data_IF_302883696913
#
_entry.id   IF_302883696913
#
_cell.length_a   1.000
_cell.length_b   1.000
_cell.length_c   1.000
_cell.angle_alpha   90.00
_cell.angle_beta   90.00
_cell.angle_gamma   90.00
#
_symmetry.space_group_name_H-M   'P 1'
#
loop_
_entity.id
_entity.type
_entity.pdbx_description
1 polymer ?
#
# COMPACT_ATOMS: atom_id res chain seq x y z
N UNK A 1 8.38 6.24 20.14
CA UNK A 1 8.34 4.95 19.66
C UNK A 1 7.00 4.72 20.22
N UNK A 2 7.11 3.69 21.49
CA UNK A 2 6.08 3.05 21.90
C UNK A 2 4.72 3.72 23.13
N UNK A 3 5.19 5.10 23.42
CA UNK A 3 4.66 6.12 23.53
C UNK A 3 4.12 7.13 22.91
N UNK A 4 3.95 7.14 21.43
CA UNK A 4 3.75 7.78 20.07
C UNK A 4 2.29 6.93 19.80
N UNK A 5 2.85 5.84 19.69
CA UNK A 5 1.98 5.11 19.09
C UNK A 5 0.75 4.42 19.95
N UNK A 6 0.91 4.40 21.01
CA UNK A 6 0.08 4.62 22.40
C UNK A 6 -1.26 5.63 22.28
N UNK A 7 -0.50 7.01 21.73
CA UNK A 7 -1.39 7.88 21.62
C UNK A 7 -2.35 8.08 20.35
N UNK A 8 -2.09 6.96 19.38
CA UNK A 8 -2.62 6.89 18.30
C UNK A 8 -3.94 6.19 18.38
N UNK A 9 -5.05 6.75 17.95
CA UNK A 9 -6.42 5.87 17.88
C UNK A 9 -6.87 5.04 17.03
N UNK A 10 -5.98 4.00 16.89
CA UNK A 10 -5.45 2.73 16.39
C UNK A 10 -6.61 1.69 16.99
N UNK A 11 -7.15 0.55 16.39
CA UNK A 11 -7.81 -0.86 16.68
C UNK A 11 -6.34 -1.54 17.99
N UNK A 12 -6.29 -2.07 18.76
CA UNK A 12 -5.70 -2.88 19.67
C UNK A 12 -4.81 -3.60 18.96
N UNK A 13 -5.32 -4.59 17.81
CA UNK A 13 -4.48 -5.71 16.98
C UNK A 13 -3.62 -5.06 16.13
N UNK A 14 -3.74 -3.71 15.39
CA UNK A 14 -2.81 -2.69 14.85
C UNK A 14 -1.39 -1.99 15.51
N UNK A 15 -1.87 -1.68 16.46
CA UNK A 15 -1.43 -1.15 18.11
C UNK A 15 -0.16 -2.25 18.54
N UNK A 16 -0.76 -3.43 18.77
CA UNK A 16 -0.18 -4.00 19.10
C UNK A 16 0.81 -5.05 18.44
N UNK A 17 0.89 -5.36 16.99
CA UNK A 17 1.56 -5.28 15.74
C UNK A 17 2.68 -4.36 15.33
N UNK A 18 1.90 -3.00 15.34
CA UNK A 18 3.77 -1.79 15.40
C UNK A 18 4.41 -1.90 16.52
N UNK A 19 3.62 -1.83 17.84
CA UNK A 19 4.97 -2.59 18.90
C UNK A 19 5.53 -3.46 18.92
N UNK A 20 5.44 -4.58 18.34
CA UNK A 20 5.97 -5.59 18.26
C UNK A 20 6.83 -6.08 17.14
N UNK A 21 6.34 -5.85 16.13
CA UNK A 21 7.19 -5.78 14.78
C UNK A 21 7.34 -4.41 14.35
N UNK A 22 9.15 -4.71 13.66
CA UNK A 22 9.40 -3.72 13.29
C UNK A 22 9.81 -3.83 11.51
N UNK A 23 9.09 -2.94 11.03
CA UNK A 23 9.14 -3.21 9.17
C UNK A 23 10.45 -2.51 9.07
N UNK A 24 11.04 -3.30 8.29
CA UNK A 24 12.35 -2.65 8.01
C UNK A 24 12.44 -2.32 6.43
N UNK A 25 13.18 -0.97 6.41
CA UNK A 25 12.54 -0.53 4.78
C UNK A 25 13.59 -1.28 3.86
N UNK A 26 12.61 -1.47 2.66
CA UNK A 26 13.51 -2.22 1.67
C UNK A 26 12.90 -3.75 2.09
N UNK A 27 12.25 -3.95 2.89
CA UNK A 27 11.91 -5.34 2.81
C UNK A 27 10.47 -5.86 1.58
N UNK A 28 9.91 -5.09 1.02
CA UNK A 28 8.89 -5.34 0.57
C UNK A 28 9.53 -4.50 -1.14
N UNK A 29 10.46 -4.27 -1.49
CA UNK A 29 10.86 -3.85 -2.14
C UNK A 29 10.82 -3.93 -3.58
N UNK A 30 10.83 -5.75 -3.95
CA UNK A 30 9.64 -6.49 -4.75
C UNK A 30 8.52 -5.81 -5.21
N UNK A 31 7.89 -5.46 -4.08
CA UNK A 31 6.40 -4.68 -4.34
C UNK A 31 5.95 -3.92 -5.04
N UNK A 32 7.41 -2.49 -5.53
CA UNK A 32 7.17 -1.07 -5.29
C UNK A 32 6.71 -0.66 -4.73
N UNK A 33 6.95 -1.06 -3.17
CA UNK A 33 6.51 -0.52 -2.05
C UNK A 33 7.48 -0.23 -1.11
N UNK A 34 7.50 1.21 -0.86
CA UNK A 34 8.50 2.10 0.45
C UNK A 34 8.34 2.06 1.38
N UNK A 35 8.79 0.86 2.46
CA UNK A 35 8.02 1.98 3.71
C UNK A 35 8.64 2.76 4.35
N UNK A 36 8.35 3.59 4.98
CA UNK A 36 9.01 4.75 5.69
C UNK A 36 9.53 4.76 7.11
N UNK A 37 10.44 5.43 7.32
CA UNK A 37 11.10 5.70 9.00
C UNK A 37 10.20 6.96 9.62
N UNK A 38 10.45 6.43 10.66
CA UNK A 38 9.90 7.76 11.49
C UNK A 38 10.58 9.09 11.16
N UNK A 39 12.05 9.09 10.60
CA UNK A 39 12.66 10.30 10.41
C UNK A 39 12.27 10.90 8.67
N UNK A 40 11.04 9.87 8.31
CA UNK A 40 10.68 10.02 6.70
C UNK A 40 9.18 10.16 6.45
N UNK A 41 8.49 10.56 8.50
CA UNK A 41 7.35 10.68 8.52
C UNK A 41 6.13 9.49 8.60
N UNK A 42 6.53 8.12 9.07
CA UNK A 42 6.38 6.95 9.47
C UNK A 42 5.12 7.10 10.64
N UNK A 43 4.07 7.21 10.74
CA UNK A 43 2.44 7.14 11.23
C UNK A 43 2.47 9.12 11.33
N UNK A 44 2.74 9.92 10.72
CA UNK A 44 2.43 11.20 10.81
C UNK A 44 1.13 11.41 9.91
N UNK A 45 0.17 12.14 10.27
CA UNK A 45 -0.96 12.00 9.12
C UNK A 45 -0.71 12.69 8.06
N UNK A 46 -1.39 12.81 7.30
CA UNK A 46 -1.09 13.07 5.63
C UNK A 46 -0.97 14.45 5.57
N UNK A 47 -1.53 15.17 6.46
CA UNK A 47 -1.11 16.64 6.59
C UNK A 47 0.30 17.52 6.99
N UNK A 48 0.64 16.81 8.42
CA UNK A 48 1.69 16.67 8.84
C UNK A 48 3.29 16.07 7.83
N UNK A 49 2.60 15.07 7.30
CA UNK A 49 3.65 14.42 6.23
C UNK A 49 3.92 15.18 4.72
N UNK A 50 3.22 15.82 4.17
CA UNK A 50 3.14 16.73 3.41
C UNK A 50 3.66 18.12 3.88
N UNK A 51 3.79 18.27 4.89
CA UNK A 51 4.58 19.44 5.64
C UNK A 51 5.81 19.20 5.54
N UNK A 52 6.10 17.79 5.41
CA UNK A 52 7.87 17.38 6.04
C UNK A 52 8.21 16.95 4.50
N UNK A 53 7.95 16.58 3.65
CA UNK A 53 8.27 15.93 2.75
C UNK A 53 8.07 16.25 1.28
N UNK A 54 6.81 16.71 1.30
CA UNK A 54 6.30 18.05 -0.06
C UNK A 54 7.29 19.74 -0.14
N UNK A 55 8.16 19.22 -0.92
CA UNK A 55 8.88 19.84 -1.60
C UNK A 55 8.52 21.46 -2.24
N UNK A 56 7.62 20.97 -2.80
CA UNK A 56 6.80 22.15 -3.78
C UNK A 56 6.20 23.01 -3.12
N UNK A 57 5.58 22.88 -1.54
CA UNK A 57 4.95 23.47 -0.93
C UNK A 57 6.31 24.90 -0.05
N UNK A 58 7.46 24.66 -0.78
CA UNK A 58 8.17 25.80 -0.67
C UNK A 58 8.32 26.82 -1.14
N UNK A 59 8.34 26.46 -2.87
CA UNK A 59 7.79 27.16 -3.98
C UNK A 59 6.65 27.51 -4.81
N UNK A 60 5.77 27.11 -4.04
CA UNK A 60 4.36 27.63 -3.89
C UNK A 60 3.82 28.33 -3.69
N UNK A 61 3.08 29.85 -3.89
CA UNK A 61 2.43 30.87 -2.93
C UNK A 61 1.75 30.39 -2.10
N UNK A 62 1.75 31.29 -0.91
CA UNK A 62 1.51 31.07 0.47
C UNK A 62 -0.10 30.93 0.70
N UNK A 63 -0.82 31.85 -0.41
CA UNK A 63 -2.27 31.33 -0.33
C UNK A 63 -2.75 29.85 -0.77
N UNK A 64 -1.99 29.76 -1.83
CA UNK A 64 -2.06 28.07 -2.54
C UNK A 64 -2.13 27.09 -1.81
N UNK A 65 -0.82 27.36 -0.92
CA UNK A 65 0.23 26.50 0.09
C UNK A 65 -1.30 26.00 1.45
N UNK A 66 -1.41 26.95 1.64
CA UNK A 66 -3.08 27.18 2.62
C UNK A 66 -3.95 26.51 2.62
N UNK A 67 -4.50 26.86 1.27
CA UNK A 67 -5.36 25.98 0.54
C UNK A 67 -5.30 25.20 0.32
N UNK A 68 -4.13 24.35 -0.16
CA UNK A 68 -3.62 22.81 -0.65
C UNK A 68 -3.78 22.42 0.53
N UNK A 69 -3.05 22.75 2.17
CA UNK A 69 -3.17 22.04 3.42
C UNK A 69 -4.17 22.06 4.14
N UNK A 70 -5.16 23.09 3.81
CA UNK A 70 -6.52 22.59 4.64
C UNK A 70 -7.59 21.91 3.29
N UNK A 71 -7.40 21.31 2.24
CA UNK A 71 -8.07 20.75 1.64
C UNK A 71 -7.53 18.92 2.48
N UNK A 72 -6.44 19.00 2.75
CA UNK A 72 -5.81 17.62 3.26
C UNK A 72 -6.40 17.44 4.50
N UNK A 73 -7.00 18.58 5.23
CA UNK A 73 -7.64 18.13 6.55
C UNK A 73 -8.70 17.19 6.42
N UNK A 74 -9.19 16.43 5.42
CA UNK A 74 -9.75 15.67 5.32
C UNK A 74 -9.45 14.17 5.33
N UNK A 75 -8.13 14.41 4.95
CA UNK A 75 -7.15 13.21 5.80
C UNK A 75 -6.53 12.76 7.24
N UNK A 76 -6.94 13.72 8.09
CA UNK A 76 -6.78 13.66 9.41
C UNK A 76 -6.42 12.41 9.86
N UNK A 77 -7.16 11.85 9.63
CA UNK A 77 -7.38 10.54 10.36
C UNK A 77 -6.66 9.24 9.64
N UNK A 78 -5.72 9.60 8.60
CA UNK A 78 -5.32 8.84 7.77
C UNK A 78 -3.31 8.74 8.09
N UNK A 79 -2.95 7.11 9.11
CA UNK A 79 -1.58 8.05 9.24
C UNK A 79 -0.34 7.06 7.92
N UNK A 80 0.20 8.02 7.81
CA UNK A 80 1.35 7.52 6.21
C UNK A 80 2.39 6.10 6.75
N UNK A 81 2.25 5.51 5.87
CA UNK A 81 3.23 3.87 6.63
C UNK A 81 4.41 4.01 5.52
N UNK A 82 3.84 4.03 4.03
CA UNK A 82 4.60 4.40 2.86
C UNK A 82 4.30 5.15 1.77
N UNK A 83 4.24 4.41 0.77
CA UNK A 83 4.58 4.73 -0.55
C UNK A 83 4.51 3.70 -1.89
N UNK A 84 3.80 3.96 -2.88
CA UNK A 84 4.07 2.93 -4.00
C UNK A 84 4.35 4.03 -4.64
N UNK A 85 5.89 3.35 -5.30
CA UNK A 85 7.06 3.86 -5.70
C UNK A 85 6.55 4.28 -7.31
N UNK A 86 5.76 3.62 -7.68
CA UNK A 86 5.26 3.63 -9.42
C UNK A 86 4.38 4.87 -9.77
N UNK A 87 3.77 4.68 -8.59
CA UNK A 87 2.44 5.90 -8.58
C UNK A 87 2.77 7.18 -8.10
N UNK A 88 3.48 6.99 -6.65
CA UNK A 88 3.67 7.97 -5.83
C UNK A 88 2.58 8.27 -4.77
N UNK A 89 1.85 7.13 -4.66
CA UNK A 89 0.31 7.07 -3.71
C UNK A 89 0.88 6.89 -2.11
N UNK A 90 0.26 7.78 -1.52
CA UNK A 90 0.71 7.12 0.08
C UNK A 90 -0.47 5.87 0.40
N UNK A 91 0.69 4.85 1.18
CA UNK A 91 0.02 4.13 1.73
C UNK A 91 0.02 4.22 3.50
N UNK A 92 -1.41 4.48 3.28
CA UNK A 92 -2.00 4.41 4.46
C UNK A 92 -2.72 3.93 5.71
N UNK A 93 -2.32 3.91 7.36
CA UNK A 93 -3.93 3.24 7.95
C UNK A 93 -5.03 4.35 8.52
N UNK A 94 -5.96 4.10 8.18
CA UNK A 94 -7.23 4.62 8.43
C UNK A 94 -7.28 4.35 9.97
N UNK A 95 -6.94 5.41 11.02
CA UNK A 95 -7.23 5.43 12.53
C UNK A 95 -8.31 4.49 13.15
N UNK A 96 -9.90 5.10 12.60
CA UNK A 96 -10.52 4.14 13.14
C UNK A 96 -10.87 3.19 12.83
N UNK A 97 -10.76 2.10 12.09
CA UNK A 97 -10.73 0.43 11.51
C UNK A 97 -9.71 0.19 11.65
N UNK A 98 -8.35 0.70 11.35
CA UNK A 98 -7.01 -0.08 11.18
C UNK A 98 -6.64 -0.29 10.07
N UNK A 99 -7.74 -0.05 8.73
CA UNK A 99 -7.79 -0.82 7.45
C UNK A 99 -6.38 0.16 7.27
N UNK A 100 -5.97 -0.28 6.07
CA UNK A 100 -5.23 0.05 5.05
C UNK A 100 -5.35 0.63 3.47
N UNK A 101 -5.15 1.72 3.15
CA UNK A 101 -5.56 2.65 2.33
C UNK A 101 -4.39 2.78 1.05
N UNK A 102 -4.30 2.73 0.34
CA UNK A 102 -3.55 3.53 -1.08
C UNK A 102 -4.33 4.71 -0.80
N UNK A 103 -3.50 6.22 -1.02
CA UNK A 103 -4.06 7.21 -1.27
C UNK A 103 -3.17 7.74 -2.73
N UNK A 104 -4.49 8.46 -3.36
CA UNK A 104 -3.80 9.21 -4.56
C UNK A 104 -3.23 10.19 -4.15
N UNK A 105 -1.55 10.47 -4.01
CA UNK A 105 -0.97 11.63 -4.10
C UNK A 105 -0.71 12.86 -4.27
N UNK A 106 -0.80 13.26 -5.51
CA UNK A 106 -0.49 14.09 -5.88
C UNK A 106 -1.66 15.07 -6.94
N UNK A 107 -3.01 14.59 -6.67
CA UNK A 107 -4.08 15.71 -6.17
C UNK A 107 -5.15 15.19 -5.36
N UNK A 108 -4.74 14.83 -4.05
CA UNK A 108 -5.30 14.57 -2.76
C UNK A 108 -6.79 15.09 -3.11
N UNK A 109 -7.34 14.36 -3.94
CA UNK A 109 -9.10 15.08 -3.97
C UNK A 109 -9.87 13.64 -3.65
N UNK A 110 -9.11 12.14 -3.64
CA UNK A 110 -10.02 11.47 -3.30
C UNK A 110 -9.07 10.54 -2.69
N UNK A 111 -10.17 9.23 -1.97
CA UNK A 111 -9.53 7.87 -1.63
C UNK A 111 -10.03 7.09 -2.55
N UNK A 112 -9.02 6.62 -3.23
CA UNK A 112 -9.00 5.85 -4.35
C UNK A 112 -8.67 4.09 -3.65
N UNK A 113 -9.28 3.54 -3.79
CA UNK A 113 -9.59 2.09 -3.29
C UNK A 113 -8.71 1.20 -3.68
N UNK A 114 -7.62 1.08 -3.90
CA UNK A 114 -6.96 0.27 -4.80
C UNK A 114 -6.42 -0.89 -4.20
N UNK A 115 -5.95 -0.65 -2.99
CA UNK A 115 -5.22 -1.50 -2.30
C UNK A 115 -5.63 -1.26 -0.92
N UNK A 116 -6.64 -2.67 -0.20
CA UNK A 116 -7.37 -2.45 0.89
C UNK A 116 -6.59 -3.99 1.86
N UNK A 117 -6.06 -3.44 3.01
CA UNK A 117 -6.12 -4.78 4.08
C UNK A 117 -6.46 -4.47 4.86
N UNK A 118 -7.40 -4.75 5.89
CA UNK A 118 -8.08 -4.81 7.13
C UNK A 118 -7.42 -4.60 8.39
N UNK A 119 -6.10 -4.60 8.36
CA UNK A 119 -4.63 -4.34 9.12
C UNK A 119 -3.45 -4.07 8.72
N UNK A 120 -2.45 -3.89 9.39
CA UNK A 120 -0.71 -3.57 8.78
C UNK A 120 -0.47 -5.06 9.15
N UNK A 121 -1.04 -6.07 10.30
CA UNK A 121 -0.79 -7.30 10.38
C UNK A 121 -0.97 -8.03 9.42
N UNK A 122 -2.11 -7.61 8.74
CA UNK A 122 -2.37 -8.83 7.88
C UNK A 122 -1.93 -8.17 5.98
N UNK A 123 -2.01 -6.89 6.10
CA UNK A 123 -0.90 -6.70 5.15
C UNK A 123 0.29 -7.28 5.21
N UNK A 124 0.94 -7.46 6.25
CA UNK A 124 2.76 -7.56 6.63
C UNK A 124 2.31 -9.33 6.26
N UNK A 125 1.22 -9.94 6.68
CA UNK A 125 1.24 -11.23 6.65
C UNK A 125 0.84 -11.65 5.11
N UNK A 126 0.35 -10.73 4.08
CA UNK A 126 -0.19 -10.85 2.49
C UNK A 126 1.52 -10.79 2.19
N UNK A 127 2.06 -9.69 2.26
CA UNK A 127 3.12 -9.07 1.81
C UNK A 127 4.42 -10.76 1.78
N UNK A 128 4.47 -10.66 2.90
CA UNK A 128 5.35 -11.69 3.04
C UNK A 128 4.82 -13.24 2.11
N UNK A 129 3.56 -13.38 2.43
CA UNK A 129 3.39 -14.47 1.73
C UNK A 129 3.45 -14.46 -0.27
N UNK A 130 3.29 -13.52 -0.40
CA UNK A 130 3.47 -12.88 -1.78
C UNK A 130 4.66 -13.15 -2.30
N UNK A 131 5.99 -12.71 -1.18
CA UNK A 131 7.39 -12.58 -1.64
C UNK A 131 7.95 -13.80 -1.66
N UNK A 132 7.40 -15.07 -0.49
CA UNK A 132 7.89 -15.91 -0.58
C UNK A 132 7.71 -16.69 -2.04
N UNK A 133 6.46 -16.67 -2.74
CA UNK A 133 5.58 -17.00 -3.77
C UNK A 133 6.68 -16.22 -5.10
N UNK A 134 6.91 -15.53 -5.22
CA UNK A 134 8.00 -14.64 -5.80
C UNK A 134 8.76 -15.18 -5.88
N UNK A 135 9.71 -15.26 -4.87
CA UNK A 135 11.23 -15.80 -4.75
C UNK A 135 10.94 -17.70 -5.53
N UNK A 136 9.97 -18.17 -4.76
CA UNK A 136 9.75 -19.48 -6.18
C UNK A 136 9.86 -19.32 -7.28
N UNK A 137 8.81 -18.30 -8.01
CA UNK A 137 8.89 -18.35 -9.35
C UNK A 137 10.42 -17.58 -10.33
N UNK A 138 10.82 -17.04 -9.58
CA UNK A 138 12.30 -16.57 -9.86
C UNK A 138 13.31 -17.72 -9.91
N UNK A 139 13.29 -18.22 -8.68
CA UNK A 139 14.33 -19.41 -8.48
C UNK A 139 14.14 -20.62 -9.51
N UNK A 140 12.86 -21.28 -9.68
CA UNK A 140 12.33 -22.26 -10.64
C UNK A 140 12.50 -22.27 -12.11
N UNK A 141 12.70 -21.19 -12.22
CA UNK A 141 12.40 -20.54 -14.25
C UNK A 141 11.37 -20.96 -14.71
N UNK A 142 9.94 -21.53 -13.69
CA UNK A 142 8.76 -21.47 -14.50
C UNK A 142 8.02 -20.73 -15.29
N UNK A 143 9.16 -20.42 -16.38
CA UNK A 143 7.75 -19.79 -17.46
C UNK A 143 7.15 -20.22 -18.58
N UNK A 144 5.92 -21.32 -18.11
CA UNK A 144 5.22 -21.44 -18.82
C UNK A 144 3.90 -20.88 -18.64
N UNK A 145 3.58 -20.04 -19.61
CA UNK A 145 2.32 -19.03 -19.48
C UNK A 145 0.91 -20.11 -18.47
N UNK A 146 0.65 -20.89 -19.05
CA UNK A 146 -0.90 -21.52 -18.33
C UNK A 146 -0.24 -22.19 -16.44
N UNK A 147 1.28 -22.44 -16.21
CA UNK A 147 1.33 -22.30 -15.16
C UNK A 147 1.44 -21.22 -14.03
N UNK A 148 1.54 -20.16 -15.14
CA UNK A 148 1.56 -18.82 -14.07
C UNK A 148 0.28 -18.52 -13.88
N UNK A 149 -1.00 -18.85 -14.74
CA UNK A 149 -2.57 -18.23 -14.40
C UNK A 149 -2.86 -18.83 -13.25
N UNK A 150 -2.56 -20.35 -13.42
CA UNK A 150 -2.89 -20.96 -12.20
C UNK A 150 -1.99 -20.55 -10.83
N UNK A 151 -1.25 -20.40 -10.88
CA UNK A 151 -0.45 -19.41 -9.92
C UNK A 151 -1.32 -18.25 -9.25
N UNK A 152 -1.45 -17.63 -10.31
CA UNK A 152 -2.43 -15.77 -9.86
C UNK A 152 -3.71 -16.45 -8.82
N UNK A 153 -4.16 -16.99 -9.84
CA UNK A 153 -5.28 -17.83 -9.28
C UNK A 153 -5.42 -18.15 -7.71
N UNK A 154 -4.39 -18.84 -7.30
CA UNK A 154 -3.82 -19.55 -6.22
C UNK A 154 -2.81 -18.75 -4.78
N UNK A 155 -2.51 -18.19 -5.67
CA UNK A 155 -2.09 -16.65 -4.90
C UNK A 155 -3.46 -16.04 -4.61
N UNK A 156 -4.05 -15.43 -5.01
CA UNK A 156 -5.53 -14.52 -5.35
C UNK A 156 -6.24 -15.29 -3.92
N UNK A 157 -6.73 -16.64 -4.57
CA UNK A 157 -7.20 -17.14 -3.01
C UNK A 157 -6.93 -17.47 -1.85
N UNK A 158 -5.38 -17.58 -1.69
CA UNK A 158 -4.47 -17.32 -0.65
C UNK A 158 -4.73 -15.73 0.11
N UNK A 159 -4.22 -14.70 -0.84
CA UNK A 159 -4.48 -13.52 -0.17
C UNK A 159 -5.92 -13.30 0.25
N UNK A 160 -6.99 -13.93 -0.59
CA UNK A 160 -8.30 -13.69 0.00
C UNK A 160 -8.29 -13.94 1.10
N UNK A 161 -7.94 -15.63 1.58
CA UNK A 161 -7.73 -16.32 2.69
C UNK A 161 -6.37 -15.50 4.36
N UNK A 162 -5.86 -15.09 4.15
CA UNK A 162 -5.60 -14.35 4.62
C UNK A 162 -6.04 -13.16 5.08
N UNK A 163 -6.56 -12.45 4.14
CA UNK A 163 -7.42 -11.19 4.63
C UNK A 163 -8.62 -11.06 3.63
N UNK A 164 -9.81 -11.35 3.76
CA UNK A 164 -11.74 -11.24 3.28
C UNK A 164 -11.57 -10.05 2.74
N UNK A 165 -11.50 -8.93 3.31
CA UNK A 165 -10.85 -7.40 2.90
C UNK A 165 -10.34 -6.83 2.02
N UNK A 166 -9.50 -8.26 0.97
CA UNK A 166 -8.62 -7.50 0.36
C UNK A 166 -9.81 -7.01 -1.09
N UNK A 167 -9.73 -6.33 -2.07
CA UNK A 167 -10.32 -5.79 -3.06
C UNK A 167 -9.14 -6.06 -3.90
N UNK A 168 -9.33 -7.43 -4.79
CA UNK A 168 -8.62 -7.03 -5.83
C UNK A 168 -9.85 -6.79 -7.18
N UNK A 169 -9.61 -5.74 -7.49
CA UNK A 169 -10.78 -5.20 -8.89
C UNK A 169 -10.39 -5.06 -9.82
N UNK A 170 -10.95 -5.22 -11.02
CA UNK A 170 -10.19 -5.28 -12.56
C UNK A 170 -9.57 -3.93 -12.69
N UNK A 171 -9.77 -3.00 -12.23
CA UNK A 171 -9.04 -1.71 -12.45
C UNK A 171 -7.54 -2.05 -12.64
N UNK A 172 -6.68 -1.37 -13.68
CA UNK A 172 -5.34 -1.18 -13.89
C UNK A 172 -4.62 -0.37 -12.80
N UNK A 173 -4.89 0.42 -12.40
CA UNK A 173 -4.37 0.66 -10.84
C UNK A 173 -4.08 0.09 -9.56
N UNK A 174 -5.49 -0.50 -9.11
CA UNK A 174 -4.91 -1.74 -8.43
C UNK A 174 -4.66 -2.91 -8.61
N UNK A 175 -4.67 -3.29 -9.74
CA UNK A 175 -3.81 -4.11 -10.53
C UNK A 175 -1.99 -3.45 -10.43
N UNK A 176 -1.55 -2.68 -10.26
CA UNK A 176 -0.32 -1.77 -10.29
C UNK A 176 0.68 -2.31 -9.05
N UNK A 177 -0.03 -2.24 -7.87
CA UNK A 177 0.62 -2.98 -6.53
C UNK A 177 0.79 -4.83 -6.49
N UNK A 178 -0.39 -4.99 -7.87
CA UNK A 178 0.25 -6.44 -8.09
C UNK A 178 0.69 -6.50 -9.32
N UNK A 179 0.99 -5.94 -9.81
CA UNK A 179 2.25 -5.48 -11.15
C UNK A 179 3.48 -5.54 -11.02
N UNK A 180 3.90 -5.56 -9.19
CA UNK A 180 5.11 -6.33 -9.48
C UNK A 180 5.46 -7.51 -10.01
N UNK A 181 4.25 -8.43 -10.75
CA UNK A 181 4.67 -8.78 -11.49
C UNK A 181 4.70 -8.63 -13.13
N UNK A 182 5.02 -7.21 -13.52
CA UNK A 182 4.91 -6.59 -14.51
C UNK A 182 5.96 -6.70 -15.10
N UNK A 183 7.25 -6.77 -14.28
CA UNK A 183 8.64 -6.67 -14.85
C UNK A 183 9.14 -8.20 -14.99
N UNK A 184 9.02 -8.17 -16.36
CA UNK A 184 9.84 -9.13 -17.50
C UNK A 184 8.76 -9.70 -17.88
N UNK A 185 7.73 -9.77 -18.41
CA UNK A 185 6.97 -10.69 -19.51
C UNK A 185 5.95 -11.15 -18.85
N UNK A 186 5.37 -11.47 -17.35
CA UNK A 186 4.52 -12.14 -17.01
C UNK A 186 3.20 -11.22 -16.93
N UNK A 187 3.07 -10.70 -18.13
CA UNK A 187 1.81 -10.19 -18.31
C UNK A 187 0.41 -11.12 -17.97
N UNK A 188 -0.55 -10.81 -16.99
CA UNK A 188 -1.62 -11.52 -16.53
C UNK A 188 -2.80 -10.31 -17.15
N UNK A 189 -2.64 -11.05 -18.16
CA UNK A 189 -4.41 -10.61 -19.18
C UNK A 189 -5.31 -11.56 -18.65
N UNK A 190 -6.37 -11.13 -17.69
CA UNK A 190 -7.40 -11.65 -18.15
C UNK A 190 -8.11 -11.01 -19.41
N UNK A 191 -7.49 -11.41 -20.95
CA UNK A 191 -8.66 -11.38 -21.50
C UNK A 191 -10.06 -11.80 -21.21
N UNK A 192 -10.97 -10.62 -20.77
CA UNK A 192 -12.49 -10.34 -20.96
C UNK A 192 -12.52 -11.33 -22.14
N UNK A 193 -13.42 -12.90 -21.28
CA UNK A 193 -14.20 -13.42 -21.95
C UNK A 193 -15.22 -12.85 -22.76
N UNK A 194 -14.87 -12.63 -23.91
CA UNK A 194 -16.40 -12.59 -24.87
C UNK A 194 -16.92 -13.39 -24.89
N UNK A 195 -17.68 -13.90 -24.33
CA UNK A 195 -18.92 -14.98 -24.72
C UNK A 195 -19.67 -13.92 -25.55
N UNK A 196 -19.79 -14.79 -27.06
CA UNK A 196 -20.70 -14.67 -27.98
C UNK A 196 -21.89 -14.83 -27.68
#
# INVERSE_FOLDING_TARGET
MTLEIAKLNLPMDSMHFLLNHQIKGNEFECFNVEFYTYSNGFLLDVVEWTKQNDFSLSILDKEYTEAFLASLKKFKRYLVIGSNMDSGNLITIYQPTGEIYELEHEITERVERYFVNSSIEKMYCCFNYFKKYLVQLIEQEYYKDCDLINTFHDLKNKLVELDNNILINNDNYNRQSWNSLYHGKLNFFFKKSNKI
#
